data_IF_850688834919
#
_entry.id   IF_850688834919
#
_cell.length_a   1.000
_cell.length_b   1.000
_cell.length_c   1.000
_cell.angle_alpha   90.00
_cell.angle_beta   90.00
_cell.angle_gamma   90.00
#
_symmetry.space_group_name_H-M   'P 1'
#
loop_
_entity.id
_entity.type
_entity.pdbx_description
1 polymer ?
#
# COMPACT_ATOMS: atom_id res chain seq x y z
N UNK A 1 -32.05 10.10 4.40
CA UNK A 1 -30.99 9.69 3.58
C UNK A 1 -31.23 8.20 2.87
N UNK A 2 -31.20 7.69 1.83
CA UNK A 2 -31.42 6.73 1.01
C UNK A 2 -30.09 5.49 1.35
N UNK A 3 -30.54 4.18 1.80
CA UNK A 3 -29.61 3.28 1.46
C UNK A 3 -28.72 3.07 0.47
N UNK A 4 -29.19 3.66 -0.12
CA UNK A 4 -28.49 3.80 -1.73
C UNK A 4 -27.19 4.53 -1.79
N UNK A 5 -27.50 5.84 -1.22
CA UNK A 5 -26.29 7.06 -0.91
C UNK A 5 -25.55 6.87 0.18
N UNK A 6 -26.06 6.27 1.30
CA UNK A 6 -24.61 5.68 2.17
C UNK A 6 -23.73 4.45 1.56
N UNK A 7 -24.45 3.37 0.64
CA UNK A 7 -23.44 2.64 0.26
C UNK A 7 -22.54 3.08 -0.90
N UNK A 8 -23.15 4.03 -1.60
CA UNK A 8 -22.43 4.81 -2.50
C UNK A 8 -21.17 5.52 -1.84
N UNK A 9 -21.64 6.31 -0.62
CA UNK A 9 -20.51 7.17 0.10
C UNK A 9 -19.17 6.04 0.40
N UNK A 10 -19.48 4.79 1.03
CA UNK A 10 -18.98 4.16 1.34
C UNK A 10 -17.99 3.44 0.34
N UNK A 11 -18.63 3.30 -0.48
CA UNK A 11 -17.89 2.67 -1.40
C UNK A 11 -16.96 3.56 -2.38
N UNK A 12 -17.13 4.89 -2.38
CA UNK A 12 -16.41 5.76 -2.65
C UNK A 12 -14.87 6.52 -2.25
N UNK A 13 -15.15 6.07 -0.62
CA UNK A 13 -14.29 6.48 0.43
C UNK A 13 -13.16 5.40 0.29
N UNK A 14 -13.72 3.72 0.64
CA UNK A 14 -13.04 2.92 -0.19
C UNK A 14 -12.14 2.73 -1.15
N UNK A 15 -12.98 3.19 -2.33
CA UNK A 15 -12.11 3.23 -3.33
C UNK A 15 -10.67 4.58 -3.94
N UNK A 16 -11.07 5.87 -2.67
CA UNK A 16 -10.13 7.18 -3.03
C UNK A 16 -9.34 6.68 -2.26
N UNK A 17 -9.25 5.98 -0.59
CA UNK A 17 -8.38 5.73 0.36
C UNK A 17 -7.13 4.70 -0.69
N UNK A 18 -7.39 4.18 -1.58
CA UNK A 18 -6.64 2.67 -2.14
C UNK A 18 -5.16 3.89 -2.70
N UNK A 19 -5.17 4.53 -3.31
CA UNK A 19 -4.15 5.61 -3.88
C UNK A 19 -3.66 6.00 -2.77
N UNK A 20 -4.37 6.50 -1.73
CA UNK A 20 -3.61 7.15 -0.36
C UNK A 20 -2.86 6.23 0.50
N UNK A 21 -3.22 5.33 0.55
CA UNK A 21 -2.60 4.12 1.67
C UNK A 21 -1.35 3.57 0.68
N UNK A 22 -0.92 3.75 -0.81
CA UNK A 22 -0.07 3.16 -1.23
C UNK A 22 0.81 4.70 -1.50
N UNK A 23 0.18 5.71 -1.86
CA UNK A 23 1.39 6.82 -1.56
C UNK A 23 2.06 7.14 -0.44
N UNK A 24 1.36 7.03 0.35
CA UNK A 24 2.11 6.78 1.82
C UNK A 24 2.80 5.74 2.21
N UNK A 25 2.81 4.72 1.94
CA UNK A 25 4.22 4.17 1.85
C UNK A 25 5.04 4.18 1.11
N UNK A 26 4.81 4.67 -0.33
CA UNK A 26 6.33 5.00 -1.26
C UNK A 26 6.82 6.34 -0.82
N UNK A 27 5.98 7.49 -0.34
CA UNK A 27 6.45 8.90 0.57
C UNK A 27 7.92 8.63 1.79
N UNK A 28 7.30 7.12 3.11
CA UNK A 28 8.08 6.82 3.42
C UNK A 28 9.20 6.44 3.40
N UNK A 29 9.08 5.36 2.57
CA UNK A 29 10.57 4.39 1.46
C UNK A 29 11.53 5.69 0.96
N UNK A 30 10.80 6.58 0.26
CA UNK A 30 11.66 8.34 -0.18
C UNK A 30 12.25 8.71 1.21
N UNK A 31 11.53 8.95 1.69
CA UNK A 31 12.13 9.35 3.09
C UNK A 31 13.70 8.71 3.81
N UNK A 32 12.93 7.53 3.94
CA UNK A 32 14.31 6.71 4.63
C UNK A 32 15.45 6.33 3.84
N UNK A 33 15.16 6.55 2.01
CA UNK A 33 16.38 6.48 1.41
C UNK A 33 17.62 8.03 1.40
N UNK A 34 15.84 8.87 1.52
CA UNK A 34 16.86 10.51 1.84
C UNK A 34 17.64 10.51 3.42
N UNK A 35 17.32 10.01 4.48
CA UNK A 35 17.67 9.74 5.27
C UNK A 35 19.48 8.95 5.67
N UNK A 36 19.25 7.57 4.94
CA UNK A 36 20.42 6.76 4.59
C UNK A 36 21.51 7.52 3.91
N UNK A 37 20.77 8.29 3.00
CA UNK A 37 22.20 8.98 1.90
C UNK A 37 22.33 10.28 2.58
N UNK A 38 21.98 11.01 3.06
CA UNK A 38 22.22 12.34 3.76
C UNK A 38 22.81 12.23 5.22
N UNK A 39 22.23 11.15 6.12
CA UNK A 39 22.83 11.12 7.20
C UNK A 39 24.13 10.68 7.95
N UNK A 40 25.36 11.27 8.44
CA UNK A 40 26.31 10.58 8.28
C UNK A 40 26.25 9.93 9.77
N UNK A 41 25.38 10.29 10.57
CA UNK A 41 25.32 9.79 12.08
C UNK A 41 24.15 7.98 11.81
N UNK A 42 23.50 8.19 11.09
CA UNK A 42 23.01 6.99 10.63
C UNK A 42 23.94 5.77 9.69
N UNK A 43 24.80 6.11 8.86
CA UNK A 43 25.97 5.49 7.98
C UNK A 43 26.89 5.09 8.74
N UNK A 44 27.07 5.81 10.01
CA UNK A 44 27.86 5.35 11.26
C UNK A 44 27.86 4.07 11.93
N UNK A 45 26.46 4.54 12.61
CA UNK A 45 25.75 3.14 12.66
C UNK A 45 25.80 1.96 12.16
N UNK A 46 25.24 1.92 10.64
CA UNK A 46 25.41 1.03 9.96
C UNK A 46 26.40 0.69 9.80
N UNK A 47 27.60 0.88 9.81
CA UNK A 47 28.99 0.66 9.08
C UNK A 47 29.57 -0.57 10.74
N UNK A 48 29.09 0.10 11.53
CA UNK A 48 29.38 -0.57 12.89
C UNK A 48 28.62 -1.91 13.23
N UNK A 49 27.50 -1.87 12.64
CA UNK A 49 26.25 -2.79 13.01
C UNK A 49 26.36 -3.60 11.94
N UNK A 50 26.83 -3.69 10.77
CA UNK A 50 26.88 -4.22 9.30
C UNK A 50 25.99 -5.19 9.44
N UNK A 51 25.86 -6.48 9.58
CA UNK A 51 25.35 -7.78 9.79
C UNK A 51 24.22 -6.84 10.46
N UNK A 52 24.11 -6.81 11.65
CA UNK A 52 22.59 -6.90 11.71
C UNK A 52 21.83 -5.46 11.55
N UNK A 53 22.30 -4.91 11.21
CA UNK A 53 21.82 -3.43 10.45
C UNK A 53 20.71 -4.43 8.86
N UNK A 54 21.62 -4.75 7.90
CA UNK A 54 21.22 -5.45 6.86
C UNK A 54 19.89 -6.77 7.62
N UNK A 55 20.35 -7.74 8.75
CA UNK A 55 19.61 -8.34 8.96
C UNK A 55 18.29 -7.95 9.30
N UNK A 56 18.10 -6.84 9.82
CA UNK A 56 17.33 -6.27 10.63
C UNK A 56 16.38 -5.87 9.64
N UNK A 57 16.83 -5.17 8.45
CA UNK A 57 15.98 -4.04 7.38
C UNK A 57 15.19 -5.32 6.25
N UNK A 58 15.55 -6.18 6.37
CA UNK A 58 14.92 -7.44 5.24
C UNK A 58 14.29 -8.13 6.02
N UNK A 59 14.48 -8.08 7.35
CA UNK A 59 12.97 -8.53 8.46
C UNK A 59 11.85 -7.62 8.82
N UNK A 60 12.42 -6.90 8.76
CA UNK A 60 11.48 -4.99 8.80
C UNK A 60 10.39 -4.88 7.91
N UNK A 61 11.18 -5.31 6.49
CA UNK A 61 10.87 -5.12 5.19
C UNK A 61 9.90 -6.21 4.94
N UNK A 62 10.39 -7.16 5.03
CA UNK A 62 9.55 -8.42 4.95
C UNK A 62 8.19 -8.53 5.39
N UNK A 63 8.34 -8.27 7.23
CA UNK A 63 7.19 -8.08 8.40
C UNK A 63 6.45 -7.20 7.63
N UNK A 64 6.64 -6.00 7.32
CA UNK A 64 5.89 -5.07 6.25
C UNK A 64 5.11 -5.34 5.47
N UNK A 65 6.09 -6.12 4.33
CA UNK A 65 5.33 -6.76 2.71
C UNK A 65 4.02 -7.50 3.73
N UNK A 66 4.15 -8.48 4.66
CA UNK A 66 2.91 -9.30 5.02
C UNK A 66 2.03 -8.45 5.65
N UNK A 67 2.09 -7.29 6.38
CA UNK A 67 0.82 -6.51 6.91
C UNK A 67 0.13 -6.23 5.97
N UNK A 68 0.84 -5.22 4.63
CA UNK A 68 0.37 -4.74 3.76
C UNK A 68 -0.61 -5.82 2.85
N UNK A 69 -0.19 -6.80 2.89
CA UNK A 69 -0.55 -7.90 1.76
C UNK A 69 -2.13 -8.14 2.61
N UNK A 70 -2.03 -8.29 4.08
CA UNK A 70 -3.77 -8.94 4.69
C UNK A 70 -4.13 -7.52 5.34
N UNK A 71 -3.30 -6.54 5.37
CA UNK A 71 -4.60 -4.83 5.01
C UNK A 71 -4.96 -4.33 3.72
N UNK A 72 -4.30 -4.52 2.48
CA UNK A 72 -4.54 -4.72 1.34
C UNK A 72 -6.13 -6.06 0.46
N UNK A 73 -5.68 -7.28 1.50
CA UNK A 73 -6.84 -7.76 1.49
C UNK A 73 -8.02 -7.59 1.80
N UNK A 74 -7.73 -7.47 3.13
CA UNK A 74 -8.96 -6.71 3.51
C UNK A 74 -9.65 -5.79 2.92
N UNK A 75 -8.89 -4.88 2.63
CA UNK A 75 -9.68 -3.75 1.63
C UNK A 75 -10.25 -3.84 0.98
N UNK A 76 -9.76 -4.94 -0.11
CA UNK A 76 -10.29 -5.30 -1.16
C UNK A 76 -11.47 -6.22 -1.06
N UNK A 77 -11.65 -7.27 -0.06
CA UNK A 77 -12.62 -7.55 0.08
C UNK A 77 -14.19 -7.04 0.96
N UNK A 78 -13.57 -5.93 1.96
CA UNK A 78 -14.27 -4.61 1.64
C UNK A 78 -15.13 -3.97 0.83
N UNK A 79 -14.33 -3.27 -0.31
CA UNK A 79 -15.07 -2.92 -1.30
C UNK A 79 -15.66 -3.44 -2.16
N UNK A 80 -15.04 -4.76 -2.44
CA UNK A 80 -15.75 -6.09 -3.36
C UNK A 80 -17.66 -6.06 -2.19
N UNK A 81 -17.80 -6.50 -1.38
CA UNK A 81 -18.59 -6.76 -0.49
C UNK A 81 -19.96 -5.49 -0.56
N UNK A 82 -19.19 -4.04 -0.44
CA UNK A 82 -19.98 -2.65 -0.69
C UNK A 82 -20.61 -2.61 -1.92
N UNK A 83 -19.51 -2.79 -3.02
CA UNK A 83 -19.78 -2.78 -4.62
C UNK A 83 -21.12 -3.27 -4.98
N UNK A 84 -21.31 -4.72 -3.77
CA UNK A 84 -21.89 -5.90 -4.53
C UNK A 84 -23.64 -5.47 -3.99
N UNK A 85 -23.36 -4.98 -2.45
CA UNK A 85 -24.44 -4.62 -1.39
C UNK A 85 -25.03 -3.37 -2.85
N UNK A 86 -24.43 -2.77 -3.29
CA UNK A 86 -24.66 -1.36 -4.32
C UNK A 86 -25.15 -1.76 -5.21
N UNK A 87 -24.67 -3.07 -5.87
CA UNK A 87 -25.28 -3.25 -7.04
C UNK A 87 -27.06 -3.77 -6.58
N UNK A 88 -26.78 -4.65 -5.85
CA UNK A 88 -28.13 -5.36 -5.43
C UNK A 88 -29.20 -4.07 -5.47
N UNK A 89 -28.52 -3.28 -4.48
CA UNK A 89 -29.61 -2.25 -4.29
C UNK A 89 -29.96 -1.01 -5.67
N UNK A 90 -29.04 -0.84 -6.34
CA UNK A 90 -29.15 -0.64 -7.84
C UNK A 90 -30.39 -1.19 -8.76
N UNK A 91 -30.14 -2.32 -8.97
CA UNK A 91 -31.13 -3.30 -9.25
C UNK A 91 -32.95 -3.61 -8.73
N UNK A 92 -32.13 -3.60 -7.02
CA UNK A 92 -34.04 -3.38 -6.29
C UNK A 92 -34.98 -2.13 -6.32
N UNK A 93 -33.98 -0.81 -6.80
CA UNK A 93 -34.52 0.63 -6.84
C UNK A 93 -34.79 0.44 -8.44
N UNK A 94 -34.52 -0.01 -9.64
CA UNK A 94 -34.44 0.54 -10.83
C UNK A 94 -33.39 1.47 -11.46
N UNK A 95 -32.52 1.37 -10.23
CA UNK A 95 -30.78 2.31 -10.80
C UNK A 95 -30.29 1.28 -11.50
N UNK A 96 -29.95 2.56 -12.15
CA UNK A 96 -28.47 1.97 -13.34
C UNK A 96 -27.37 1.67 -12.60
N UNK A 97 -26.98 -0.12 -12.88
CA UNK A 97 -26.12 -1.08 -12.17
C UNK A 97 -24.38 -0.45 -12.51
N UNK A 98 -24.31 0.46 -13.46
CA UNK A 98 -23.02 0.71 -14.13
C UNK A 98 -22.37 1.63 -12.61
N UNK A 99 -23.43 2.56 -11.97
CA UNK A 99 -22.60 3.29 -10.81
C UNK A 99 -22.34 2.31 -9.76
N UNK A 100 -22.51 1.00 -9.66
CA UNK A 100 -22.12 -0.17 -8.74
C UNK A 100 -20.20 -0.43 -9.86
N UNK A 101 -20.20 -0.32 -11.15
CA UNK A 101 -19.13 -0.84 -11.76
C UNK A 101 -18.23 0.19 -11.59
N UNK A 102 -18.58 1.60 -11.61
CA UNK A 102 -17.22 2.12 -11.54
C UNK A 102 -16.47 2.18 -10.06
N UNK A 103 -16.95 1.19 -9.38
CA UNK A 103 -15.63 1.28 -7.81
C UNK A 103 -15.18 -0.34 -8.29
N UNK A 104 -15.49 -0.98 -9.24
CA UNK A 104 -15.13 -2.43 -9.59
C UNK A 104 -13.20 -1.70 -9.78
N UNK A 105 -12.21 -2.56 -9.21
CA UNK A 105 -10.85 -2.23 -8.74
C UNK A 105 -10.07 -3.28 -10.07
N UNK A 106 -9.45 -2.97 -11.07
CA UNK A 106 -8.70 -3.12 -12.12
C UNK A 106 -7.41 -3.97 -11.41
N UNK A 107 -7.53 -5.11 -11.83
CA UNK A 107 -6.38 -5.58 -11.18
C UNK A 107 -5.02 -5.01 -11.23
N UNK A 108 -4.69 -4.71 -12.10
CA UNK A 108 -3.22 -3.49 -13.01
C UNK A 108 -2.82 -2.76 -12.01
N UNK A 109 -3.55 -2.23 -11.35
CA UNK A 109 -3.36 -1.17 -10.16
C UNK A 109 -2.67 -1.79 -8.57
N UNK A 110 -3.12 -2.46 -8.11
CA UNK A 110 -2.49 -3.61 -7.33
C UNK A 110 -1.59 -4.06 -7.13
N UNK A 111 -1.18 -4.30 -8.95
CA UNK A 111 -0.02 -5.32 -9.24
C UNK A 111 1.08 -4.37 -9.47
N UNK A 112 0.86 -2.80 -9.85
CA UNK A 112 2.05 -1.64 -10.35
C UNK A 112 2.42 -1.05 -9.16
N UNK A 113 1.62 -1.02 -7.97
CA UNK A 113 1.78 -0.47 -6.49
C UNK A 113 2.56 -1.51 -6.04
N UNK A 114 2.71 -3.04 -5.78
CA UNK A 114 3.22 -4.04 -5.06
C UNK A 114 4.37 -4.06 -6.15
N UNK A 115 4.87 -3.63 -7.37
CA UNK A 115 5.83 -3.82 -8.16
C UNK A 115 6.83 -2.56 -7.65
N UNK A 116 6.30 -1.30 -7.61
CA UNK A 116 6.92 -0.13 -6.96
C UNK A 116 7.55 -0.13 -5.80
N UNK A 117 6.71 -0.69 -4.53
CA UNK A 117 7.49 -1.23 -3.25
C UNK A 117 8.10 -2.01 -3.18
N UNK A 118 8.29 -3.22 -3.74
CA UNK A 118 9.58 -4.01 -3.88
C UNK A 118 10.24 -3.10 -4.49
N UNK A 119 10.53 -2.53 -5.26
CA UNK A 119 11.43 -1.79 -6.06
C UNK A 119 12.28 -0.88 -5.27
N UNK A 120 11.25 -0.24 -4.28
CA UNK A 120 11.89 0.63 -3.16
C UNK A 120 12.18 -0.56 -2.06
N UNK A 121 11.72 -1.68 -1.21
CA UNK A 121 12.45 -2.09 -0.80
C UNK A 121 13.66 -2.73 -1.33
N UNK A 122 14.13 -3.12 -2.31
CA UNK A 122 14.96 -3.68 -2.93
C UNK A 122 16.35 -2.45 -2.78
N UNK A 123 15.90 -1.24 -3.08
CA UNK A 123 16.75 0.08 -2.87
C UNK A 123 16.84 0.12 -1.76
N UNK A 124 15.84 0.38 -0.80
CA UNK A 124 17.07 0.33 0.72
C UNK A 124 17.70 -0.34 1.22
N UNK A 125 17.54 -1.80 0.78
CA UNK A 125 18.89 -3.24 1.45
C UNK A 125 20.14 -2.88 0.97
N UNK A 126 19.73 -2.29 -0.63
CA UNK A 126 21.22 -2.30 -1.09
C UNK A 126 22.14 -1.34 -0.91
N UNK A 127 20.89 -0.44 -0.05
CA UNK A 127 21.63 0.52 0.09
C UNK A 127 22.79 0.52 1.34
N UNK A 128 21.64 -0.22 2.56
CA UNK A 128 22.51 -0.69 3.93
C UNK A 128 23.60 -1.40 3.51
N UNK A 129 23.68 -2.15 2.77
CA UNK A 129 24.21 -3.37 2.51
C UNK A 129 25.86 -2.56 1.71
N UNK A 130 26.03 -1.46 0.77
CA UNK A 130 26.68 -0.67 0.46
C UNK A 130 27.21 0.34 1.82
N UNK A 131 26.32 0.72 2.20
CA UNK A 131 26.88 1.51 3.61
C UNK A 131 27.72 0.69 4.33
N UNK A 132 27.18 -1.03 5.09
CA UNK A 132 27.70 -1.34 5.40
C UNK A 132 28.82 -2.27 5.15
N UNK A 133 29.49 -1.76 3.86
CA UNK A 133 30.56 -2.68 3.65
C UNK A 133 31.33 -1.49 3.11
N UNK A 134 31.28 -0.27 3.08
CA UNK A 134 32.09 0.79 2.72
C UNK A 134 32.61 1.86 3.67
#
# INVERSE_FOLDING_TARGET
MNDFEILENQARDLFKSLPELEFKTIAVFTLIIGWLLTAEQAQNFIRDNSGISISGTVLMLALLAIFQSLFLKAHYKRLTAVRIALEELAEANGRSVEIARTYELNCFLPIAYACINVLFCIAIVALVVLIGNG
#
